data_IF_133303244205
#
_entry.id   IF_133303244205
#
_cell.length_a   1.000
_cell.length_b   1.000
_cell.length_c   1.000
_cell.angle_alpha   90.00
_cell.angle_beta   90.00
_cell.angle_gamma   90.00
#
_symmetry.space_group_name_H-M   'P 1'
#
loop_
_entity.id
_entity.type
_entity.pdbx_description
1 polymer ?
#
# COMPACT_ATOMS: atom_id res chain seq x y z
N UNK A 1 -10.62 70.76 4.03
CA UNK A 1 -12.01 69.27 4.31
C UNK A 1 -11.05 68.06 4.28
N UNK A 2 -11.66 67.31 5.27
CA UNK A 2 -10.85 66.43 6.26
C UNK A 2 -10.83 64.94 5.36
N UNK A 3 -10.02 64.34 4.98
CA UNK A 3 -10.30 62.64 4.72
C UNK A 3 -9.92 61.98 5.90
N UNK A 4 -11.31 60.99 5.48
CA UNK A 4 -12.02 60.65 6.73
C UNK A 4 -11.62 58.87 6.56
N UNK A 5 -11.34 58.42 7.34
CA UNK A 5 -11.24 57.23 7.87
C UNK A 5 -11.77 56.07 7.30
N UNK A 6 -11.15 54.82 7.28
CA UNK A 6 -11.29 53.05 7.34
C UNK A 6 -12.38 52.99 8.06
N UNK A 7 -12.91 51.86 7.17
CA UNK A 7 -13.62 50.51 8.06
C UNK A 7 -13.96 49.79 7.03
N UNK A 8 -13.27 48.38 7.14
CA UNK A 8 -13.85 47.00 7.31
C UNK A 8 -13.59 46.52 5.85
N UNK A 9 -11.95 45.68 6.14
CA UNK A 9 -11.35 44.62 5.90
C UNK A 9 -12.16 43.70 6.44
N UNK A 10 -13.19 42.96 5.64
CA UNK A 10 -13.64 41.84 6.22
C UNK A 10 -12.60 40.67 5.69
N UNK A 11 -11.92 39.98 7.20
CA UNK A 11 -11.22 38.32 6.74
C UNK A 11 -12.49 37.67 7.06
N UNK A 12 -12.80 37.36 5.81
CA UNK A 12 -13.41 36.05 5.96
C UNK A 12 -12.65 34.56 6.31
N UNK A 13 -14.00 34.54 7.83
CA UNK A 13 -13.07 33.54 8.03
C UNK A 13 -13.67 32.20 7.58
N UNK A 14 -13.31 31.20 6.76
CA UNK A 14 -13.30 30.67 5.82
C UNK A 14 -13.97 29.36 6.55
N UNK A 15 -15.34 28.94 6.77
CA UNK A 15 -15.73 28.26 7.69
C UNK A 15 -15.56 26.57 6.77
N UNK A 16 -15.23 25.66 7.72
CA UNK A 16 -15.68 24.43 6.87
C UNK A 16 -16.58 23.96 6.04
N UNK A 17 -17.38 24.40 5.59
CA UNK A 17 -18.69 24.52 4.82
C UNK A 17 -17.99 24.67 3.35
N UNK A 18 -17.19 25.65 3.00
CA UNK A 18 -16.25 25.83 1.74
C UNK A 18 -15.65 24.73 0.63
N UNK A 19 -15.30 23.32 1.90
CA UNK A 19 -15.10 22.60 0.92
C UNK A 19 -16.16 21.82 0.42
N UNK A 20 -15.96 21.94 -1.09
CA UNK A 20 -17.17 21.14 -1.61
C UNK A 20 -16.22 20.24 -2.33
N UNK A 21 -16.14 18.64 -1.39
CA UNK A 21 -15.43 17.33 -1.96
C UNK A 21 -16.06 17.04 -3.11
N UNK A 22 -15.49 17.79 -4.48
CA UNK A 22 -15.80 16.87 -5.69
C UNK A 22 -15.73 15.38 -5.56
N UNK A 23 -16.80 14.82 -5.48
CA UNK A 23 -16.78 13.47 -5.56
C UNK A 23 -16.01 13.37 -6.87
N UNK A 24 -14.96 12.36 -7.06
CA UNK A 24 -14.37 12.18 -8.21
C UNK A 24 -15.34 10.50 -8.77
N UNK A 25 -14.97 10.71 -9.95
CA UNK A 25 -15.99 9.32 -10.15
C UNK A 25 -14.89 8.25 -10.14
N UNK A 26 -15.72 6.99 -9.29
CA UNK A 26 -14.67 6.07 -8.89
C UNK A 26 -14.00 5.23 -9.70
N UNK A 27 -12.33 5.41 -10.31
CA UNK A 27 -11.85 4.68 -10.94
C UNK A 27 -12.38 3.40 -11.23
N UNK A 28 -13.05 2.62 -12.43
CA UNK A 28 -12.92 1.65 -12.53
C UNK A 28 -12.09 0.97 -12.66
N UNK A 29 -10.83 0.69 -11.83
CA UNK A 29 -9.89 -0.22 -12.11
C UNK A 29 -10.54 -1.90 -12.43
N UNK A 30 -10.40 -1.95 -13.96
CA UNK A 30 -10.80 -2.79 -14.03
C UNK A 30 -9.44 -4.25 -14.71
N UNK A 31 -8.50 -3.54 -14.68
CA UNK A 31 -7.09 -3.76 -14.71
C UNK A 31 -6.47 -4.99 -14.02
N UNK A 32 -6.76 -4.46 -12.68
CA UNK A 32 -6.26 -5.73 -11.42
C UNK A 32 -7.26 -5.78 -10.72
N UNK A 33 -7.45 -7.05 -9.58
CA UNK A 33 -7.73 -7.13 -8.22
C UNK A 33 -7.22 -6.66 -7.33
N UNK A 34 -7.50 -6.12 -6.39
CA UNK A 34 -7.65 -5.49 -5.51
C UNK A 34 -7.37 -6.36 -4.29
N UNK A 35 -7.06 -7.64 -4.53
CA UNK A 35 -6.99 -8.45 -3.36
C UNK A 35 -4.97 -9.71 -3.98
N UNK A 36 -4.13 -8.92 -3.61
CA UNK A 36 -2.66 -9.93 -4.41
C UNK A 36 -2.70 -11.08 -3.76
N UNK A 37 -2.97 -11.15 -2.26
CA UNK A 37 -3.23 -12.16 -1.79
C UNK A 37 -4.12 -12.42 -0.48
N UNK A 38 -4.57 -13.65 -0.05
CA UNK A 38 -5.99 -13.64 0.83
C UNK A 38 -5.57 -13.40 2.21
N UNK A 39 -4.10 -13.90 2.92
CA UNK A 39 -3.55 -13.95 3.71
C UNK A 39 -2.70 -13.49 4.17
N UNK A 40 -1.64 -12.72 4.75
CA UNK A 40 -0.28 -12.36 5.52
C UNK A 40 0.02 -10.93 5.25
N UNK A 41 0.81 -10.46 6.26
CA UNK A 41 1.19 -8.72 5.98
C UNK A 41 2.33 -8.33 5.49
N UNK A 42 2.50 -6.93 5.12
CA UNK A 42 3.43 -6.47 4.13
C UNK A 42 4.23 -7.01 3.08
N UNK A 43 3.11 -6.81 2.27
CA UNK A 43 2.93 -7.67 0.76
C UNK A 43 4.64 -6.71 -0.16
N UNK A 44 5.41 -7.38 -0.35
CA UNK A 44 6.77 -6.94 -0.97
C UNK A 44 6.86 -7.26 -2.27
N UNK A 45 6.90 -6.80 -3.41
CA UNK A 45 6.97 -7.31 -4.39
C UNK A 45 8.48 -6.49 -5.59
N UNK A 46 8.94 -7.54 -6.14
CA UNK A 46 10.32 -7.08 -7.09
C UNK A 46 9.90 -8.05 -8.80
N UNK A 47 9.94 -7.22 -9.41
CA UNK A 47 9.68 -7.33 -11.06
C UNK A 47 11.09 -7.49 -11.52
N UNK A 48 11.90 -8.88 -12.07
CA UNK A 48 12.76 -9.18 -12.32
C UNK A 48 12.82 -9.01 -13.83
N UNK A 49 14.33 -8.66 -14.71
CA UNK A 49 14.79 -8.00 -15.93
C UNK A 49 14.07 -9.54 -16.30
N UNK A 50 13.73 -10.87 -16.28
CA UNK A 50 13.33 -11.88 -16.94
C UNK A 50 11.83 -12.06 -17.02
N UNK A 51 11.23 -10.92 -16.88
CA UNK A 51 9.93 -10.79 -16.88
C UNK A 51 8.90 -11.44 -15.52
N UNK A 52 9.90 -12.13 -14.80
CA UNK A 52 9.13 -12.85 -13.42
C UNK A 52 8.70 -12.01 -12.67
N UNK A 53 7.83 -11.81 -11.68
CA UNK A 53 7.35 -11.16 -10.60
C UNK A 53 8.21 -12.04 -9.34
N UNK A 54 8.62 -11.63 -8.20
CA UNK A 54 8.87 -12.24 -7.14
C UNK A 54 8.17 -11.49 -5.81
N UNK A 55 7.39 -12.43 -5.31
CA UNK A 55 6.53 -11.75 -3.95
C UNK A 55 7.01 -12.67 -2.99
N UNK A 56 6.87 -11.88 -1.70
CA UNK A 56 7.10 -12.21 -0.39
C UNK A 56 5.86 -11.17 0.64
N UNK A 57 5.85 -12.06 1.74
CA UNK A 57 4.69 -11.34 2.73
C UNK A 57 5.02 -12.01 4.21
N UNK A 58 5.05 -11.07 5.22
CA UNK A 58 4.91 -11.96 6.53
C UNK A 58 3.92 -12.67 6.60
N UNK A 59 4.85 -14.22 6.80
CA UNK A 59 3.88 -15.36 6.94
C UNK A 59 4.04 -15.78 8.77
N UNK A 60 4.70 -14.88 9.48
CA UNK A 60 5.02 -15.54 11.10
C UNK A 60 5.92 -16.31 11.31
N UNK A 61 6.11 -17.41 10.27
CA UNK A 61 7.00 -18.65 10.66
C UNK A 61 8.30 -19.09 9.48
N UNK A 62 8.81 -18.40 8.56
CA UNK A 62 9.69 -18.67 7.53
C UNK A 62 9.32 -17.73 6.94
N UNK A 63 10.33 -17.13 5.71
CA UNK A 63 11.04 -16.88 4.81
C UNK A 63 10.01 -17.57 3.38
N UNK A 64 9.21 -16.63 2.12
CA UNK A 64 9.00 -17.69 1.31
C UNK A 64 8.59 -16.78 0.54
N UNK A 65 9.17 -17.43 -0.89
CA UNK A 65 8.85 -16.78 -2.26
C UNK A 65 8.19 -17.30 -3.13
N UNK A 66 7.29 -16.44 -3.51
CA UNK A 66 6.38 -16.51 -4.64
C UNK A 66 6.92 -16.14 -5.82
N UNK A 67 6.49 -16.75 -7.23
CA UNK A 67 7.34 -16.30 -8.18
C UNK A 67 5.91 -16.64 -9.29
N UNK A 68 5.28 -15.35 -10.05
CA UNK A 68 4.48 -15.42 -11.10
C UNK A 68 4.82 -14.76 -12.27
N UNK A 69 4.27 -15.06 -13.33
CA UNK A 69 4.80 -14.74 -14.67
C UNK A 69 3.28 -12.94 -14.78
N UNK A 70 2.61 -13.25 -14.07
CA UNK A 70 1.61 -11.95 -13.82
C UNK A 70 1.29 -11.35 -12.07
N UNK A 71 1.12 -10.07 -12.04
CA UNK A 71 0.99 -9.09 -10.61
C UNK A 71 -0.37 -10.20 -10.10
N UNK A 72 -1.38 -10.52 -11.00
CA UNK A 72 -2.83 -10.30 -10.49
C UNK A 72 -2.95 -12.05 -9.93
N UNK A 73 -1.61 -12.99 -10.00
CA UNK A 73 -1.63 -14.52 -9.65
C UNK A 73 -0.79 -15.07 -8.87
N UNK A 74 0.20 -14.21 -8.09
CA UNK A 74 1.09 -14.36 -7.15
C UNK A 74 0.93 -15.50 -6.27
N UNK A 75 -0.06 -15.39 -5.32
CA UNK A 75 -0.79 -16.25 -4.53
C UNK A 75 -1.10 -17.43 -4.72
N UNK A 76 -1.29 -17.25 -6.11
CA UNK A 76 -1.38 -18.79 -6.57
C UNK A 76 -0.17 -19.67 -7.35
N UNK A 77 1.00 -18.40 -7.28
CA UNK A 77 2.12 -19.08 -8.31
C UNK A 77 3.10 -20.04 -7.70
N UNK A 78 4.21 -20.08 -8.41
CA UNK A 78 5.23 -21.08 -7.49
C UNK A 78 5.73 -20.61 -6.22
N UNK A 79 5.46 -21.35 -4.99
CA UNK A 79 6.47 -20.86 -3.63
C UNK A 79 7.28 -22.16 -3.55
N UNK A 80 8.32 -21.21 -2.86
CA UNK A 80 9.90 -21.56 -2.50
C UNK A 80 9.35 -21.31 -0.44
N UNK A 81 10.39 -22.16 0.22
CA UNK A 81 10.96 -21.67 1.45
C UNK A 81 12.32 -21.63 1.27
N UNK A 82 12.69 -20.17 1.21
CA UNK A 82 13.97 -19.72 1.05
C UNK A 82 14.97 -19.96 2.66
N UNK A 83 14.36 -19.69 3.59
CA UNK A 83 14.43 -19.42 5.32
C UNK A 83 13.55 -20.33 5.71
N UNK A 84 13.88 -20.86 7.10
CA UNK A 84 13.65 -21.32 8.44
C UNK A 84 14.11 -20.50 9.54
N UNK A 85 13.76 -20.19 10.74
CA UNK A 85 14.32 -19.62 12.08
C UNK A 85 14.70 -21.24 12.65
N UNK A 86 15.94 -21.05 12.96
CA UNK A 86 16.59 -22.25 13.84
C UNK A 86 15.28 -22.43 15.43
N UNK A 87 15.41 -23.65 15.71
CA UNK A 87 14.86 -23.85 16.95
C UNK A 87 15.33 -23.00 18.44
N UNK A 88 16.34 -22.49 18.23
CA UNK A 88 17.38 -22.08 19.29
C UNK A 88 18.57 -21.13 19.09
N UNK A 89 18.76 -19.85 19.70
CA UNK A 89 20.29 -19.62 19.70
C UNK A 89 19.76 -17.95 18.76
N UNK A 90 20.47 -17.40 18.15
CA UNK A 90 20.88 -16.56 17.23
C UNK A 90 19.82 -16.68 15.89
N UNK A 91 18.91 -15.54 16.15
CA UNK A 91 18.09 -15.24 14.41
C UNK A 91 16.73 -16.72 14.81
N UNK A 92 16.66 -17.31 15.77
CA UNK A 92 15.65 -18.00 16.42
C UNK A 92 14.36 -17.40 16.26
N UNK A 93 13.23 -17.97 16.38
CA UNK A 93 11.80 -17.17 16.46
C UNK A 93 11.26 -16.90 18.02
N UNK A 94 11.49 -15.54 17.94
CA UNK A 94 11.07 -14.94 19.27
C UNK A 94 9.09 -16.04 19.63
N UNK A 95 9.49 -16.51 20.67
CA UNK A 95 8.19 -17.14 21.36
C UNK A 95 7.56 -15.91 22.32
#
# INVERSE_FOLDING_TARGET
MLAKSNKNLKFDLFTVRDIEFKSQPAFNVDTFYNVIAQDGADPWVYKHTNGWYYFTKTTGSDIRIWRSHTFTSMDAGECIIVWRPPNSGPACRAI
#
